data_IF_810965718811
#
_entry.id   IF_810965718811
#
_cell.length_a   1.000
_cell.length_b   1.000
_cell.length_c   1.000
_cell.angle_alpha   90.00
_cell.angle_beta   90.00
_cell.angle_gamma   90.00
#
_symmetry.space_group_name_H-M   'P 1'
#
loop_
_entity.id
_entity.type
_entity.pdbx_description
1 polymer ?
#
# COMPACT_ATOMS: atom_id res chain seq x y z
N UNK A 1 -13.33 -34.56 -42.91
CA UNK A 1 -13.18 -33.45 -43.07
C UNK A 1 -13.66 -32.69 -41.93
N UNK A 2 -14.19 -33.10 -40.44
CA UNK A 2 -14.86 -32.92 -39.56
C UNK A 2 -13.59 -32.86 -38.46
N UNK A 3 -12.42 -32.96 -38.53
CA UNK A 3 -11.23 -33.14 -37.60
C UNK A 3 -10.72 -32.13 -37.07
N UNK A 4 -10.44 -31.18 -38.48
CA UNK A 4 -9.61 -30.91 -38.13
C UNK A 4 -9.79 -28.74 -37.23
N UNK A 5 -11.35 -28.81 -37.82
CA UNK A 5 -11.89 -27.49 -37.10
C UNK A 5 -12.03 -27.58 -35.79
N UNK A 6 -11.82 -29.03 -34.94
CA UNK A 6 -11.73 -28.90 -33.84
C UNK A 6 -10.56 -28.93 -32.95
N UNK A 7 -9.42 -29.04 -33.56
CA UNK A 7 -8.04 -28.43 -33.02
C UNK A 7 -7.89 -27.49 -32.81
N UNK A 8 -7.89 -26.39 -33.77
CA UNK A 8 -8.10 -25.20 -33.82
C UNK A 8 -8.83 -24.27 -32.60
N UNK A 9 -9.90 -25.06 -32.26
CA UNK A 9 -10.68 -24.08 -31.34
C UNK A 9 -10.05 -24.61 -29.65
N UNK A 10 -9.45 -25.64 -29.40
CA UNK A 10 -8.53 -26.06 -28.08
C UNK A 10 -7.40 -25.12 -27.85
N UNK A 11 -6.52 -24.68 -28.93
CA UNK A 11 -5.12 -24.23 -28.89
C UNK A 11 -5.57 -22.48 -28.82
N UNK A 12 -6.96 -22.28 -28.81
CA UNK A 12 -7.52 -20.52 -28.64
C UNK A 12 -7.91 -20.99 -26.91
N UNK A 13 -8.43 -22.36 -26.22
CA UNK A 13 -8.92 -21.97 -24.91
C UNK A 13 -8.25 -22.15 -23.79
N UNK A 14 -6.76 -22.21 -23.99
CA UNK A 14 -5.50 -21.79 -23.39
C UNK A 14 -4.87 -20.77 -23.47
N UNK A 15 -5.21 -19.60 -24.10
CA UNK A 15 -4.34 -18.42 -23.98
C UNK A 15 -4.85 -17.34 -23.60
N UNK A 16 -6.43 -17.48 -23.26
CA UNK A 16 -6.78 -16.16 -22.49
C UNK A 16 -6.45 -15.95 -21.09
N UNK A 17 -6.09 -16.92 -20.02
CA UNK A 17 -6.27 -17.13 -18.72
C UNK A 17 -5.29 -16.51 -17.85
N UNK A 18 -4.01 -15.86 -18.51
CA UNK A 18 -2.57 -15.57 -18.20
C UNK A 18 -2.70 -13.94 -17.90
N UNK A 19 -2.30 -13.59 -17.04
CA UNK A 19 -2.17 -12.30 -16.45
C UNK A 19 -1.10 -11.47 -17.14
N UNK A 20 -1.64 -10.63 -18.14
CA UNK A 20 -0.10 -9.57 -18.69
C UNK A 20 0.78 -9.26 -18.12
N UNK A 21 1.85 -9.49 -17.52
CA UNK A 21 2.93 -9.62 -17.01
C UNK A 21 3.28 -8.00 -17.64
N UNK A 22 3.30 -7.86 -18.94
CA UNK A 22 3.97 -7.00 -19.23
C UNK A 22 3.31 -5.93 -18.45
N UNK A 23 1.92 -5.68 -18.49
CA UNK A 23 1.29 -3.96 -17.57
C UNK A 23 1.22 -4.79 -16.32
N UNK A 24 1.19 -5.75 -15.83
CA UNK A 24 1.06 -5.97 -14.43
C UNK A 24 2.43 -5.37 -13.61
N UNK A 25 3.23 -6.01 -13.68
CA UNK A 25 4.72 -5.85 -13.23
C UNK A 25 5.01 -4.80 -13.40
N UNK A 26 5.23 -3.84 -14.12
CA UNK A 26 5.70 -1.97 -13.62
C UNK A 26 4.73 -1.74 -12.49
N UNK A 27 3.38 -1.70 -12.16
CA UNK A 27 3.17 -1.08 -11.41
C UNK A 27 2.63 -2.02 -9.88
N UNK A 28 3.16 -3.47 -10.09
CA UNK A 28 3.32 -3.83 -9.09
C UNK A 28 5.14 -3.58 -8.11
N UNK A 29 5.69 -3.57 -9.10
CA UNK A 29 7.28 -3.14 -8.83
C UNK A 29 7.21 -1.22 -8.37
N UNK A 30 5.89 -0.58 -9.01
CA UNK A 30 5.57 0.57 -8.31
C UNK A 30 5.29 0.59 -6.97
N UNK A 31 4.36 -0.06 -6.46
CA UNK A 31 4.07 -0.18 -5.42
C UNK A 31 5.04 -1.10 -4.12
N UNK A 32 5.77 -1.79 -4.63
CA UNK A 32 6.70 -2.50 -4.18
C UNK A 32 7.76 -1.53 -3.33
N UNK A 33 8.08 -0.69 -4.55
CA UNK A 33 9.12 0.83 -4.56
C UNK A 33 8.80 1.81 -2.94
N UNK A 34 7.20 1.93 -3.34
CA UNK A 34 6.50 2.90 -2.41
C UNK A 34 6.67 1.91 -1.20
N UNK A 35 6.10 0.88 -1.06
CA UNK A 35 6.42 0.06 0.51
C UNK A 35 7.31 0.30 0.75
N UNK A 36 8.87 0.24 0.17
CA UNK A 36 9.95 -0.19 0.59
C UNK A 36 10.39 1.16 0.94
N UNK A 37 9.78 2.53 0.50
CA UNK A 37 10.17 3.74 0.59
C UNK A 37 10.06 4.37 1.72
N UNK A 38 8.78 3.93 2.58
CA UNK A 38 7.90 3.87 3.51
C UNK A 38 8.49 3.06 4.85
N UNK A 39 8.75 2.26 4.37
CA UNK A 39 9.45 1.20 5.25
C UNK A 39 10.76 1.74 6.00
N UNK A 40 11.70 1.88 4.69
CA UNK A 40 12.82 2.82 5.08
C UNK A 40 12.72 3.97 6.33
N UNK A 41 11.86 4.84 5.55
CA UNK A 41 11.51 6.07 6.19
C UNK A 41 10.73 5.96 7.72
N UNK A 42 10.14 5.44 7.79
CA UNK A 42 9.03 4.83 9.40
C UNK A 42 10.29 4.78 10.39
N UNK A 43 11.47 3.56 9.82
CA UNK A 43 12.54 2.91 10.44
C UNK A 43 13.64 4.17 11.40
N UNK A 44 13.30 4.61 10.39
CA UNK A 44 14.34 5.92 10.83
C UNK A 44 13.71 7.19 11.42
N UNK A 45 12.67 7.52 11.14
CA UNK A 45 11.89 8.74 11.36
C UNK A 45 11.71 8.88 13.13
N UNK A 46 11.69 7.76 13.84
CA UNK A 46 11.96 8.14 15.00
C UNK A 46 13.19 8.66 15.50
N UNK A 47 14.24 8.49 15.01
CA UNK A 47 15.92 8.72 15.46
C UNK A 47 16.07 10.11 14.76
N UNK A 48 15.31 10.58 13.79
CA UNK A 48 15.66 11.81 13.06
C UNK A 48 14.66 12.84 13.86
N UNK A 49 13.85 12.67 14.02
CA UNK A 49 13.00 13.29 15.31
C UNK A 49 13.59 13.61 16.73
N UNK A 50 14.01 12.41 17.09
CA UNK A 50 14.37 12.76 18.65
C UNK A 50 15.36 13.25 18.49
N UNK A 51 16.68 13.34 17.33
CA UNK A 51 17.81 14.03 16.91
C UNK A 51 17.50 15.85 16.54
N UNK A 52 16.38 16.10 16.57
CA UNK A 52 15.35 17.33 16.21
C UNK A 52 14.82 17.54 17.72
N UNK A 53 15.26 16.94 18.60
CA UNK A 53 14.95 17.26 20.33
C UNK A 53 13.23 17.05 20.39
N UNK A 54 12.50 16.25 19.28
CA UNK A 54 11.24 16.23 19.25
C UNK A 54 11.17 14.57 20.32
N UNK A 55 10.02 15.26 20.77
CA UNK A 55 8.52 14.11 21.82
C UNK A 55 8.45 12.94 21.26
N UNK A 56 8.26 11.59 22.04
CA UNK A 56 7.35 11.01 21.72
C UNK A 56 5.88 11.25 21.09
N UNK A 57 5.46 12.10 22.12
CA UNK A 57 3.92 12.68 21.20
C UNK A 57 4.24 13.38 19.68
N UNK A 58 5.20 14.41 19.84
CA UNK A 58 5.68 14.76 18.54
C UNK A 58 5.72 13.26 17.71
N UNK A 59 6.21 12.59 17.62
CA UNK A 59 6.64 11.22 16.56
C UNK A 59 5.13 10.72 16.47
N UNK A 60 4.18 10.61 16.94
CA UNK A 60 2.71 10.45 17.39
C UNK A 60 2.31 11.42 16.52
N UNK A 61 2.56 12.65 16.49
CA UNK A 61 1.63 13.66 15.86
C UNK A 61 1.75 13.63 14.37
N UNK A 62 3.31 13.40 14.27
CA UNK A 62 3.90 13.34 12.88
C UNK A 62 3.10 12.38 12.20
N UNK A 63 2.86 10.90 12.47
CA UNK A 63 2.28 9.60 11.90
C UNK A 63 0.90 10.41 11.91
N UNK A 64 0.16 10.62 12.96
CA UNK A 64 -1.46 11.01 12.78
C UNK A 64 -1.45 11.66 11.63
N UNK A 65 -0.74 12.86 11.70
CA UNK A 65 -0.75 13.78 10.16
C UNK A 65 -0.69 12.94 9.27
N UNK A 66 0.14 12.56 9.22
CA UNK A 66 0.10 11.33 7.78
C UNK A 66 -1.18 10.47 7.39
N UNK A 67 -1.63 9.83 8.84
CA UNK A 67 -2.75 8.76 8.51
C UNK A 67 -3.77 10.56 8.21
N UNK A 68 -4.30 11.21 8.88
CA UNK A 68 -5.24 12.18 8.57
C UNK A 68 -5.45 12.50 6.93
N UNK A 69 -4.01 13.04 6.66
CA UNK A 69 -3.91 13.33 5.29
C UNK A 69 -4.36 12.15 4.18
N UNK A 70 -3.76 10.79 4.27
CA UNK A 70 -4.23 9.83 3.34
C UNK A 70 -5.67 9.77 3.52
N UNK A 71 -6.13 9.87 4.40
CA UNK A 71 -7.76 9.58 5.30
C UNK A 71 -8.97 10.70 4.26
N UNK A 72 -8.12 12.00 4.52
CA UNK A 72 -9.07 13.07 3.69
C UNK A 72 -8.96 13.06 2.38
N UNK A 73 -7.77 12.37 1.70
CA UNK A 73 -7.51 12.85 0.15
C UNK A 73 -8.02 11.41 -0.52
N UNK A 74 -7.65 10.10 0.32
CA UNK A 74 -8.54 9.20 -0.51
C UNK A 74 -9.98 9.37 -1.42
N UNK A 75 -10.79 9.88 -0.84
CA UNK A 75 -12.03 9.85 -1.88
C UNK A 75 -11.59 10.49 -2.98
N UNK A 76 -10.94 11.13 -2.85
CA UNK A 76 -10.65 12.66 -3.89
C UNK A 76 -10.07 12.11 -4.91
N UNK A 77 -9.25 11.67 -4.38
CA UNK A 77 -7.91 10.97 -5.59
C UNK A 77 -8.27 9.33 -6.25
N UNK A 78 -9.04 8.97 -5.29
CA UNK A 78 -9.65 7.44 -6.22
C UNK A 78 -10.74 8.00 -6.99
N UNK A 79 -11.65 9.13 -6.79
CA UNK A 79 -12.97 9.71 -8.11
C UNK A 79 -11.83 10.50 -9.19
N UNK A 80 -10.81 11.27 -8.78
CA UNK A 80 -9.69 11.80 -9.78
C UNK A 80 -9.41 10.59 -11.01
N UNK A 81 -8.64 9.81 -9.83
CA UNK A 81 -8.06 8.39 -10.60
C UNK A 81 -9.34 8.13 -11.72
N UNK A 82 -10.01 7.96 -11.18
CA UNK A 82 -11.32 7.14 -12.42
C UNK A 82 -11.82 8.61 -13.59
N UNK A 83 -11.51 9.68 -13.42
CA UNK A 83 -12.05 10.83 -14.23
C UNK A 83 -10.91 10.81 -15.08
N UNK A 84 -9.38 11.21 -14.50
CA UNK A 84 -8.40 11.67 -14.88
C UNK A 84 -7.70 10.62 -15.72
N UNK A 85 -7.78 9.59 -15.56
CA UNK A 85 -6.77 8.39 -15.77
C UNK A 85 -5.79 7.50 -14.55
N UNK A 86 -5.69 6.52 -14.89
CA UNK A 86 -5.08 5.57 -13.84
C UNK A 86 -3.70 5.89 -13.71
N UNK A 87 -3.17 6.33 -14.86
CA UNK A 87 -1.48 6.14 -15.33
C UNK A 87 -1.41 7.57 -14.77
N UNK A 88 -2.05 8.86 -15.21
CA UNK A 88 -1.85 10.05 -14.80
C UNK A 88 -1.88 10.46 -13.05
N UNK A 89 -2.80 9.75 -12.23
CA UNK A 89 -3.14 10.13 -10.74
C UNK A 89 -1.85 9.54 -10.42
N UNK A 90 -1.78 8.38 -10.84
CA UNK A 90 -0.33 7.27 -10.25
C UNK A 90 0.89 7.76 -10.27
N UNK A 91 1.54 8.59 -11.33
CA UNK A 91 2.29 9.56 -11.70
C UNK A 91 2.70 10.71 -11.06
N UNK A 92 1.72 11.10 -10.99
CA UNK A 92 1.16 12.93 -9.87
C UNK A 92 1.60 12.28 -8.58
N UNK A 93 1.18 11.93 -8.16
CA UNK A 93 1.29 10.70 -6.81
C UNK A 93 2.62 10.30 -6.64
N UNK A 94 3.37 9.65 -7.50
CA UNK A 94 4.79 9.86 -7.56
C UNK A 94 5.30 10.52 -7.60
N UNK A 95 5.34 11.41 -8.65
CA UNK A 95 5.82 12.54 -7.85
C UNK A 95 5.77 13.64 -6.99
N UNK A 96 4.63 13.46 -5.86
CA UNK A 96 4.46 14.19 -4.74
C UNK A 96 4.74 13.66 -3.95
N UNK A 97 5.20 12.50 -4.14
CA UNK A 97 5.88 11.07 -2.80
C UNK A 97 7.64 11.54 -2.90
N UNK A 98 7.79 11.54 -4.14
CA UNK A 98 9.42 11.98 -4.57
C UNK A 98 9.42 13.87 -4.11
N UNK A 99 8.88 14.38 -3.99
CA UNK A 99 8.75 16.06 -3.86
C UNK A 99 8.67 15.86 -1.98
N UNK A 100 7.86 15.01 -1.58
CA UNK A 100 7.40 15.04 -0.06
C UNK A 100 9.03 14.22 0.49
N UNK A 101 9.42 13.33 -0.20
CA UNK A 101 10.55 12.87 0.73
C UNK A 101 11.90 13.91 0.49
N UNK A 102 12.36 14.39 -0.86
CA UNK A 102 12.84 15.04 -0.57
C UNK A 102 13.11 16.14 0.23
N UNK A 103 11.83 17.03 0.37
CA UNK A 103 11.90 18.26 1.52
C UNK A 103 11.96 17.05 2.69
N UNK A 104 11.54 16.09 3.23
CA UNK A 104 11.93 15.55 4.27
C UNK A 104 13.40 15.36 4.70
N UNK A 105 14.59 14.78 3.57
CA UNK A 105 15.68 14.88 3.61
C UNK A 105 16.40 15.81 3.77
N UNK A 106 16.05 17.13 3.54
CA UNK A 106 16.45 18.36 3.76
C UNK A 106 15.75 19.12 5.11
N UNK A 107 15.11 18.32 6.12
CA UNK A 107 14.20 19.18 6.67
C UNK A 107 14.81 19.84 8.15
N UNK A 108 14.95 20.92 8.20
CA UNK A 108 16.01 21.48 9.25
C UNK A 108 14.98 21.60 10.82
N UNK A 109 13.46 21.59 10.98
CA UNK A 109 12.63 21.84 11.67
C UNK A 109 11.26 20.76 11.99
N UNK A 110 10.90 20.49 12.72
CA UNK A 110 9.95 19.67 12.85
C UNK A 110 8.66 19.97 12.30
N UNK A 111 8.43 21.22 11.95
CA UNK A 111 7.19 21.83 11.12
C UNK A 111 7.13 21.06 9.70
N UNK A 112 8.79 21.27 9.26
CA UNK A 112 8.68 20.85 8.13
C UNK A 112 8.86 19.24 7.77
N UNK A 113 9.16 18.98 8.90
CA UNK A 113 8.46 17.04 8.33
C UNK A 113 7.19 16.85 8.67
N UNK A 114 6.40 17.55 9.55
CA UNK A 114 4.97 17.69 9.51
C UNK A 114 4.43 17.72 8.11
N UNK A 115 4.70 18.74 7.43
CA UNK A 115 4.49 19.41 6.18
C UNK A 115 4.82 18.38 4.90
N UNK A 116 6.25 17.94 5.07
CA UNK A 116 6.58 16.96 4.35
C UNK A 116 5.66 15.32 4.63
N UNK A 117 5.61 15.01 5.83
CA UNK A 117 4.82 14.06 6.20
C UNK A 117 3.02 14.03 5.50
N UNK A 118 2.78 15.17 5.56
CA UNK A 118 1.42 15.58 5.30
C UNK A 118 1.38 15.02 3.35
N UNK A 119 1.96 15.40 2.98
CA UNK A 119 2.30 15.60 1.18
C UNK A 119 2.30 14.36 0.87
N UNK A 120 3.29 13.78 1.73
CA UNK A 120 3.19 12.01 1.51
C UNK A 120 2.15 11.16 1.55
N UNK A 121 1.05 11.76 3.09
CA UNK A 121 0.11 11.38 2.94
C UNK A 121 -1.38 11.09 1.93
N UNK A 122 -1.03 12.56 1.06
CA UNK A 122 -1.93 13.19 0.42
C UNK A 122 -1.37 12.14 -1.12
N UNK A 123 -0.46 11.87 -1.16
CA UNK A 123 0.51 10.96 -2.11
C UNK A 123 0.07 9.18 -1.96
N UNK A 124 0.39 9.13 -1.15
CA UNK A 124 -0.11 7.60 -0.62
C UNK A 124 -1.44 7.40 -0.40
N UNK A 125 -2.31 8.16 -0.51
CA UNK A 125 -3.88 7.83 -0.74
C UNK A 125 -4.40 7.62 -1.93
N UNK A 126 -3.42 7.94 -2.90
CA UNK A 126 -3.96 7.74 -4.39
C UNK A 126 -2.98 6.38 -5.07
N UNK A 127 -2.26 5.95 -4.83
CA UNK A 127 -1.13 5.25 -5.28
C UNK A 127 -2.16 3.47 -5.11
N UNK A 128 -2.08 3.11 -4.22
CA UNK A 128 -2.54 1.88 -3.96
C UNK A 128 -4.02 1.70 -5.16
N UNK A 129 -4.89 2.46 -4.09
CA UNK A 129 -5.98 2.59 -5.23
C UNK A 129 -6.02 2.73 -6.95
N UNK A 130 -5.41 3.60 -7.02
CA UNK A 130 -5.18 4.07 -9.02
C UNK A 130 -4.35 2.16 -9.43
N UNK A 131 -3.42 1.75 -8.45
CA UNK A 131 -2.54 0.95 -8.74
C UNK A 131 -3.41 -0.04 -8.90
N UNK A 132 -3.98 -0.69 -7.98
CA UNK A 132 -5.40 -1.85 -7.57
C UNK A 132 -6.60 -1.53 -8.81
N UNK A 133 -6.97 -0.30 -9.05
CA UNK A 133 -7.78 -0.13 -10.35
C UNK A 133 -7.26 -0.34 -11.53
N UNK A 134 -5.91 0.08 -11.77
CA UNK A 134 -5.26 -0.22 -12.90
C UNK A 134 -5.20 -1.63 -13.19
N UNK A 135 -4.63 -2.34 -12.43
CA UNK A 135 -4.70 -4.02 -12.28
C UNK A 135 -6.16 -4.40 -12.71
N UNK A 136 -6.74 -4.26 -12.11
CA UNK A 136 -8.34 -4.99 -12.10
C UNK A 136 -8.51 -4.27 -13.67
N UNK A 137 -8.46 -2.97 -14.54
CA UNK A 137 -8.91 -2.58 -15.48
C UNK A 137 -8.63 -3.34 -16.44
N UNK A 138 -6.79 -4.09 -16.58
CA UNK A 138 -6.18 -5.25 -17.20
C UNK A 138 -6.14 -5.89 -16.93
N UNK A 139 -7.24 -6.81 -15.99
CA UNK A 139 -7.28 -7.87 -15.40
C UNK A 139 -8.66 -8.82 -16.55
N UNK A 140 -8.34 -9.97 -16.73
CA UNK A 140 -9.84 -10.23 -16.57
C UNK A 140 -10.72 -11.42 -15.11
N UNK A 141 -11.74 -11.10 -15.34
CA UNK A 141 -12.19 -11.63 -13.97
C UNK A 141 -12.11 -12.53 -12.85
N UNK A 142 -11.32 -13.93 -14.28
CA UNK A 142 -10.43 -15.19 -13.57
C UNK A 142 -9.18 -14.46 -13.03
N UNK A 143 -8.71 -13.76 -13.59
CA UNK A 143 -6.88 -13.51 -12.76
C UNK A 143 -7.05 -12.34 -12.11
N UNK A 144 -7.56 -11.32 -12.14
CA UNK A 144 -8.12 -9.99 -11.25
C UNK A 144 -7.04 -10.87 -9.59
N UNK A 145 -8.07 -10.96 -9.01
CA UNK A 145 -7.75 -11.77 -7.61
C UNK A 145 -6.08 -12.28 -7.72
N UNK A 146 -5.31 -12.63 -8.72
CA UNK A 146 -3.92 -13.06 -8.66
C UNK A 146 -3.86 -11.58 -9.30
N UNK A 147 -3.98 -10.58 -9.45
CA UNK A 147 -3.51 -9.22 -9.83
C UNK A 147 -2.87 -8.44 -8.61
N UNK A 148 -4.33 -8.21 -7.84
CA UNK A 148 -4.15 -7.95 -6.93
C UNK A 148 -3.27 -8.22 -5.58
N UNK A 149 -3.23 -9.74 -5.52
CA UNK A 149 -2.76 -10.60 -4.70
C UNK A 149 -1.14 -10.34 -5.41
N UNK A 150 -0.64 -10.00 -6.38
CA UNK A 150 0.84 -9.46 -6.50
C UNK A 150 1.28 -8.22 -5.69
N UNK A 151 0.12 -7.32 -6.14
CA UNK A 151 0.28 -6.21 -5.46
C UNK A 151 0.22 -6.29 -4.09
N UNK A 152 -0.57 -6.76 -3.43
CA UNK A 152 -0.07 -7.21 -1.56
C UNK A 152 1.20 -7.56 -1.53
N UNK A 153 1.44 -8.57 -2.63
CA UNK A 153 2.60 -9.35 -1.88
C UNK A 153 4.01 -8.17 -1.70
N UNK A 154 4.39 -7.48 -2.89
CA UNK A 154 4.85 -6.50 -3.61
C UNK A 154 4.66 -5.62 -2.45
N UNK A 155 3.43 -5.01 -1.60
CA UNK A 155 3.95 -4.27 -0.50
C UNK A 155 3.84 -5.30 1.12
N UNK A 156 4.16 -6.25 0.87
CA UNK A 156 4.56 -6.74 2.16
C UNK A 156 6.18 -6.85 1.69
N UNK A 157 6.69 -7.48 0.72
CA UNK A 157 7.90 -7.73 0.29
C UNK A 157 8.51 -5.86 1.25
N UNK A 158 7.76 -5.05 0.10
CA UNK A 158 8.50 -3.33 0.20
C UNK A 158 8.40 -3.02 2.48
N UNK A 159 7.30 -3.88 2.87
CA UNK A 159 7.21 -3.46 4.17
C UNK A 159 8.68 -3.79 5.40
N UNK A 160 9.19 -5.33 4.60
CA UNK A 160 10.66 -6.15 5.32
C UNK A 160 11.82 -5.45 5.03
N UNK A 161 11.90 -5.33 3.20
CA UNK A 161 12.75 -4.65 2.59
C UNK A 161 13.52 -3.45 3.09
N UNK A 162 12.38 -2.44 3.23
CA UNK A 162 12.66 -1.18 3.67
C UNK A 162 13.13 -1.03 5.30
N UNK A 163 12.95 -1.53 6.17
CA UNK A 163 13.78 -1.32 7.45
C UNK A 163 14.94 -2.29 7.18
N UNK A 164 15.00 -3.36 6.65
CA UNK A 164 16.48 -4.07 6.58
C UNK A 164 17.36 -2.83 5.95
N UNK A 165 17.10 -2.34 4.77
CA UNK A 165 17.61 -1.23 3.87
C UNK A 165 17.95 -0.01 5.23
N UNK A 166 17.00 0.76 5.34
CA UNK A 166 17.03 1.57 6.47
C UNK A 166 18.28 1.02 8.11
N UNK A 167 18.23 -0.04 8.58
CA UNK A 167 19.34 -0.11 9.45
C UNK A 167 20.62 -0.34 9.05
N UNK A 168 20.87 -1.10 7.88
CA UNK A 168 22.05 -0.89 6.92
C UNK A 168 22.59 0.44 6.17
N UNK A 169 21.77 1.05 6.49
CA UNK A 169 22.19 2.79 5.37
C UNK A 169 22.26 3.74 6.69
N UNK A 170 21.59 3.17 7.89
CA UNK A 170 21.45 4.63 8.97
C UNK A 170 22.98 4.41 9.89
N UNK A 171 24.10 3.81 9.65
CA UNK A 171 24.81 3.76 10.15
C UNK A 171 26.08 4.77 9.97
N UNK A 172 26.51 5.66 8.70
CA UNK A 172 27.23 6.54 8.16
C UNK A 172 26.66 7.87 8.40
N UNK A 173 24.54 7.73 8.39
CA UNK A 173 23.93 9.45 8.92
C UNK A 173 22.62 8.73 8.97
N UNK A 174 21.93 9.35 9.83
CA UNK A 174 20.49 9.02 9.64
C UNK A 174 19.78 9.63 8.39
N UNK A 175 20.28 11.06 7.18
CA UNK A 175 19.63 11.31 6.22
C UNK A 175 19.88 10.18 5.31
N UNK A 176 21.15 9.30 5.36
CA UNK A 176 21.23 8.75 4.37
C UNK A 176 19.94 7.44 3.76
N UNK A 177 19.42 6.50 4.86
CA UNK A 177 18.06 6.30 4.15
C UNK A 177 17.15 7.11 3.80
N UNK A 178 16.92 8.16 4.05
CA UNK A 178 16.10 9.38 3.67
C UNK A 178 16.54 9.38 2.25
N UNK A 179 17.68 9.67 1.91
CA UNK A 179 17.84 10.06 0.49
C UNK A 179 17.72 8.75 -0.67
N UNK A 180 18.16 7.61 0.09
CA UNK A 180 18.10 6.43 -0.37
C UNK A 180 16.31 6.22 -0.98
N UNK A 181 15.63 6.21 0.11
CA UNK A 181 14.03 6.43 -0.18
C UNK A 181 13.79 7.51 -1.32
N UNK A 182 14.20 8.41 -1.26
CA UNK A 182 14.31 9.33 -2.32
C UNK A 182 14.70 9.08 -3.73
N UNK A 183 15.82 8.21 -4.04
CA UNK A 183 15.95 7.41 -4.73
C UNK A 183 15.43 6.29 -4.92
N UNK A 184 14.40 5.37 -4.86
CA UNK A 184 13.90 4.48 -4.78
C UNK A 184 12.52 5.14 -5.18
N UNK A 185 12.25 6.10 -4.63
CA UNK A 185 10.79 7.20 -5.17
C UNK A 185 11.13 7.70 -6.54
N UNK A 186 12.08 8.44 -7.06
CA UNK A 186 12.41 8.75 -8.20
C UNK A 186 12.39 7.60 -9.24
N UNK A 187 13.17 6.33 -8.91
CA UNK A 187 12.87 5.31 -9.76
C UNK A 187 11.39 4.97 -10.32
N UNK A 188 10.56 4.97 -8.95
CA UNK A 188 9.12 4.59 -9.06
C UNK A 188 8.59 5.52 -10.13
N UNK A 189 8.90 6.47 -9.99
CA UNK A 189 8.30 7.90 -11.20
C UNK A 189 8.80 7.25 -12.42
N UNK A 190 10.36 7.10 -12.65
CA UNK A 190 10.82 6.70 -13.90
C UNK A 190 9.83 5.28 -14.41
N UNK A 191 10.11 4.58 -13.50
CA UNK A 191 8.71 3.70 -13.76
C UNK A 191 7.55 3.74 -14.55
N UNK A 192 6.81 4.49 -13.59
CA UNK A 192 5.59 4.70 -13.51
C UNK A 192 5.37 5.27 -14.97
N UNK A 193 6.31 6.68 -15.44
CA UNK A 193 6.27 7.36 -16.47
C UNK A 193 6.73 6.73 -17.88
N UNK A 194 7.74 5.50 -17.74
CA UNK A 194 8.11 4.72 -19.08
C UNK A 194 7.30 3.32 -19.07
N UNK A 195 7.07 2.95 -18.36
CA UNK A 195 6.68 1.28 -18.45
C UNK A 195 4.83 1.08 -18.18
N UNK A 196 4.55 1.87 -17.12
CA UNK A 196 3.45 2.04 -17.19
C UNK A 196 2.04 2.46 -18.65
N UNK A 197 1.32 1.16 -18.60
CA UNK A 197 0.72 2.22 -19.99
C UNK A 197 0.07 3.03 -19.74
N UNK A 198 0.20 3.95 -20.61
CA UNK A 198 -1.39 4.97 -20.23
C UNK A 198 -2.86 4.84 -21.23
N UNK A 199 -3.65 5.06 -19.83
CA UNK A 199 -5.20 4.73 -20.39
C UNK A 199 -5.34 5.62 -21.70
N UNK A 200 -5.88 5.05 -22.58
CA UNK A 200 -6.19 6.15 -23.55
C UNK A 200 -7.56 6.11 -22.45
N UNK A 201 -8.09 7.48 -22.08
CA UNK A 201 -9.33 7.89 -21.60
C UNK A 201 -10.41 7.77 -23.00
N UNK A 202 -11.04 6.56 -22.96
CA UNK A 202 -11.61 6.21 -23.71
C UNK A 202 -12.99 6.33 -24.13
N UNK A 203 -12.97 8.00 -25.26
CA UNK A 203 -13.95 8.37 -25.16
C UNK A 203 -15.33 7.26 -24.91
N UNK A 204 -15.87 7.29 -23.72
CA UNK A 204 -17.57 7.03 -23.51
C UNK A 204 -18.02 7.85 -24.14
N UNK A 205 -18.32 7.94 -25.55
CA UNK A 205 -19.36 8.37 -25.88
C UNK A 205 -20.76 8.15 -25.76
N UNK A 206 -21.50 9.04 -25.31
CA UNK A 206 -22.92 8.39 -24.76
C UNK A 206 -23.96 8.49 -26.30
N UNK A 207 -23.97 7.35 -27.02
CA UNK A 207 -24.42 7.02 -28.21
C UNK A 207 -23.47 5.92 -29.12
N UNK A 208 -24.22 5.40 -29.68
CA UNK A 208 -23.54 3.99 -30.23
C UNK A 208 -24.11 2.35 -30.10
N UNK A 209 -25.25 2.06 -30.27
CA UNK A 209 -25.68 0.93 -29.74
C UNK A 209 -25.59 -0.40 -30.98
N UNK A 210 -24.74 -1.74 -30.27
CA UNK A 210 -24.74 -2.61 -30.86
C UNK A 210 -24.99 -3.46 -29.11
N UNK A 211 -26.04 -4.29 -29.59
CA UNK A 211 -26.27 -5.39 -28.10
C UNK A 211 -25.68 -6.68 -28.46
N UNK A 212 -24.92 -7.28 -27.82
CA UNK A 212 -24.62 -8.24 -27.59
C UNK A 212 -24.18 -9.30 -26.15
N UNK A 213 -25.05 -9.86 -25.57
CA UNK A 213 -25.57 -10.56 -24.39
C UNK A 213 -24.27 -10.77 -23.08
N UNK A 214 -24.04 -10.04 -22.30
CA UNK A 214 -23.86 -10.57 -20.88
C UNK A 214 -24.47 -9.43 -20.38
N UNK A 215 -25.76 -9.39 -20.24
CA UNK A 215 -26.96 -8.50 -19.22
C UNK A 215 -27.01 -9.58 -17.83
N UNK A 216 -25.92 -9.00 -16.85
CA UNK A 216 -26.01 -9.42 -15.46
C UNK A 216 -26.29 -8.39 -14.94
N UNK A 217 -27.73 -7.71 -14.77
CA UNK A 217 -28.39 -6.47 -13.80
C UNK A 217 -27.37 -6.31 -13.00
N UNK A 218 -26.43 -5.79 -12.91
CA UNK A 218 -25.84 -4.69 -11.39
C UNK A 218 -26.31 -3.13 -11.56
N UNK A 219 -27.91 -3.30 -11.55
CA UNK A 219 -28.28 -1.89 -10.92
C UNK A 219 -27.26 -1.51 -9.92
N UNK A 220 -26.95 -0.06 -10.90
CA UNK A 220 -25.90 0.81 -9.67
C UNK A 220 -27.27 1.35 -8.51
N UNK A 221 -27.15 0.54 -8.03
CA UNK A 221 -27.91 1.11 -6.18
C UNK A 221 -27.20 2.21 -5.96
N UNK A 222 -28.39 3.60 -6.16
CA UNK A 222 -27.41 4.50 -5.14
C UNK A 222 -27.23 4.33 -4.36
N UNK A 223 -26.35 3.75 -3.46
CA UNK A 223 -26.25 3.10 -1.75
C UNK A 223 -25.58 4.47 -1.25
N UNK A 224 -26.85 5.35 -0.75
CA UNK A 224 -26.95 6.50 -0.03
C UNK A 224 -26.13 6.15 1.48
N UNK A 225 -24.54 6.71 1.71
CA UNK A 225 -23.89 6.30 2.62
C UNK A 225 -24.28 6.34 3.73
N UNK A 226 -25.63 7.36 4.00
CA UNK A 226 -26.00 6.73 5.19
C UNK A 226 -27.32 5.61 5.47
N UNK A 227 -27.60 4.82 4.10
CA UNK A 227 -28.19 3.70 4.98
C UNK A 227 -27.35 2.34 5.57
N UNK A 228 -26.21 2.13 5.10
CA UNK A 228 -25.41 1.56 5.58
C UNK A 228 -24.72 1.69 6.92
N UNK A 229 -24.84 2.50 7.42
CA UNK A 229 -24.58 3.43 8.60
C UNK A 229 -25.85 2.77 9.97
N UNK A 230 -27.24 2.94 9.29
CA UNK A 230 -28.35 2.39 9.80
C UNK A 230 -28.47 0.85 9.92
N UNK A 231 -27.76 0.16 9.01
CA UNK A 231 -27.76 -1.21 9.64
C UNK A 231 -26.75 -1.82 10.92
N UNK A 232 -27.15 -2.46 12.14
CA UNK A 232 -27.14 -2.44 13.34
C UNK A 232 -25.66 -3.59 12.93
N UNK A 233 -25.86 -4.71 12.17
CA UNK A 233 -24.61 -4.89 11.89
C UNK A 233 -22.88 -4.97 11.28
N UNK A 234 -23.59 -3.25 10.82
CA UNK A 234 -22.39 -3.10 9.52
C UNK A 234 -22.09 -1.91 10.29
N UNK A 235 -23.06 -1.14 11.64
CA UNK A 235 -22.11 -0.12 12.52
C UNK A 235 -21.57 -0.82 13.58
N UNK A 236 -21.94 -2.22 13.91
CA UNK A 236 -20.99 -2.86 15.15
C UNK A 236 -19.10 -3.43 14.25
N UNK A 237 -19.13 -3.79 13.01
CA UNK A 237 -18.26 -4.18 12.50
C UNK A 237 -17.50 -2.88 11.71
N UNK A 238 -17.71 -1.42 11.61
CA UNK A 238 -17.02 -0.20 11.35
C UNK A 238 -16.77 0.01 12.47
N UNK A 239 -17.21 0.07 13.77
CA UNK A 239 -17.14 0.01 15.53
C UNK A 239 -15.63 -0.76 15.82
N UNK A 240 -15.71 -1.84 15.66
CA UNK A 240 -14.40 -2.93 15.76
C UNK A 240 -13.59 -2.51 14.74
N UNK A 241 -13.67 -2.45 13.78
CA UNK A 241 -12.61 -1.86 12.85
C UNK A 241 -11.97 -0.45 13.47
N UNK A 242 -12.68 0.85 13.33
CA UNK A 242 -12.08 1.77 14.20
C UNK A 242 -11.35 1.42 15.11
N UNK A 243 -11.60 1.02 16.36
CA UNK A 243 -11.39 0.62 17.55
C UNK A 243 -10.11 -0.11 17.43
N UNK A 244 -10.08 -1.32 16.55
CA UNK A 244 -8.88 -2.15 15.87
C UNK A 244 -7.67 -1.74 15.39
N UNK A 245 -8.38 -0.39 14.27
CA UNK A 245 -6.73 0.25 13.73
C UNK A 245 -6.46 1.55 14.38
N UNK A 246 -7.47 2.13 15.31
CA UNK A 246 -6.48 2.96 16.59
C UNK A 246 -5.98 2.41 17.89
N UNK A 247 -6.50 1.18 18.02
CA UNK A 247 -5.25 0.42 19.10
C UNK A 247 -3.86 0.11 18.30
N UNK A 248 -3.89 -0.65 17.05
CA UNK A 248 -2.98 -0.89 16.28
C UNK A 248 -1.96 0.49 16.17
N UNK A 249 -2.69 1.20 15.90
CA UNK A 249 -1.89 3.10 15.81
C UNK A 249 -1.42 3.40 16.84
N UNK A 250 -1.43 3.28 17.87
CA UNK A 250 -1.24 3.67 19.13
C UNK A 250 -0.36 2.72 19.61
N UNK A 251 -0.27 1.29 19.50
CA UNK A 251 1.12 0.26 19.57
C UNK A 251 1.73 0.55 18.42
N UNK A 252 2.08 0.32 17.15
CA UNK A 252 2.83 0.82 15.90
C UNK A 252 3.68 2.26 16.15
N UNK A 253 2.90 3.13 17.10
CA UNK A 253 3.73 4.44 17.07
C UNK A 253 4.74 4.57 18.44
N UNK A 254 4.14 3.44 19.73
CA UNK A 254 4.59 3.95 20.66
C UNK A 254 6.06 2.59 20.63
N UNK A 255 5.73 1.41 20.36
CA UNK A 255 6.65 0.22 20.17
C UNK A 255 8.18 0.65 19.97
N UNK A 256 8.52 1.76 18.67
CA UNK A 256 9.86 2.23 18.52
C UNK A 256 10.45 2.86 19.29
N UNK A 257 10.06 3.90 19.99
CA UNK A 257 9.96 4.41 21.50
C UNK A 257 10.42 3.90 22.72
N UNK A 258 9.66 2.76 22.71
CA UNK A 258 9.58 1.87 24.16
C UNK A 258 10.90 1.06 24.20
N UNK A 259 10.93 0.25 22.97
CA UNK A 259 12.01 -0.04 22.62
C UNK A 259 13.77 0.30 22.59
N UNK A 260 13.93 2.05 22.04
CA UNK A 260 14.50 2.12 22.14
C UNK A 260 15.16 2.81 23.37
N UNK A 261 14.28 3.42 24.42
CA UNK A 261 14.07 3.59 25.57
C UNK A 261 14.81 2.75 26.82
N UNK A 262 13.88 1.47 26.35
CA UNK A 262 13.79 0.64 27.66
C UNK A 262 15.25 -0.44 27.51
N UNK A 263 15.23 -1.16 25.78
CA UNK A 263 16.44 -1.93 25.68
C UNK A 263 18.15 -1.29 25.52
N UNK A 264 19.17 -1.91 25.93
CA UNK A 264 20.57 -1.67 25.53
C UNK A 264 20.66 -2.99 24.65
N UNK A 265 21.40 -2.78 23.43
CA UNK A 265 21.62 -3.98 22.80
C UNK A 265 23.49 -3.72 22.98
N UNK A 266 24.18 -4.69 23.08
CA UNK A 266 25.40 -4.96 23.03
C UNK A 266 26.43 -3.33 23.93
N UNK A 267 25.82 -3.17 24.83
CA UNK A 267 25.94 -1.74 25.89
C UNK A 267 25.97 -0.90 25.44
N UNK A 268 25.50 -0.59 24.51
CA UNK A 268 24.93 0.48 23.72
C UNK A 268 23.24 0.95 23.73
N UNK A 269 22.45 1.80 23.79
CA UNK A 269 21.26 2.02 23.33
C UNK A 269 20.75 1.56 22.08
N UNK A 270 19.69 1.25 22.37
CA UNK A 270 19.14 0.58 21.04
C UNK A 270 18.91 1.66 19.83
N UNK A 271 19.59 1.23 18.56
CA UNK A 271 19.98 2.41 17.85
C UNK A 271 18.94 2.20 16.42
N UNK A 272 18.81 2.63 15.44
CA UNK A 272 18.05 2.17 14.12
C UNK A 272 18.57 1.14 13.15
N UNK A 273 19.58 0.44 13.63
CA UNK A 273 20.37 -0.83 12.83
C UNK A 273 19.33 -2.15 13.71
N UNK A 274 19.47 -2.06 15.03
CA UNK A 274 18.45 -3.07 15.60
C UNK A 274 17.22 -2.79 15.66
N UNK A 275 16.67 -1.38 15.74
CA UNK A 275 15.26 -1.53 15.32
C UNK A 275 14.68 -2.18 13.75
N UNK A 276 15.62 -1.97 13.15
CA UNK A 276 15.80 -2.38 11.64
C UNK A 276 14.93 -3.74 11.43
N UNK A 277 16.17 -4.41 12.42
CA UNK A 277 16.15 -5.99 12.56
C UNK A 277 15.29 -6.35 13.02
N UNK A 278 14.54 -5.84 14.17
CA UNK A 278 13.17 -6.30 14.80
C UNK A 278 12.02 -6.03 14.09
N UNK A 279 12.00 -5.01 13.11
CA UNK A 279 10.73 -4.74 12.19
C UNK A 279 11.01 -5.53 11.35
N UNK A 280 11.74 -6.04 10.54
CA UNK A 280 12.34 -6.67 9.71
C UNK A 280 11.95 -8.57 10.22
N UNK A 281 12.36 -8.75 11.47
CA UNK A 281 11.60 -10.17 11.98
C UNK A 281 10.12 -10.12 12.30
N UNK A 282 9.18 -9.09 12.46
CA UNK A 282 7.78 -8.85 12.44
C UNK A 282 7.46 -9.47 10.65
N UNK A 283 7.85 -8.54 9.83
CA UNK A 283 7.47 -8.63 8.67
C UNK A 283 7.92 -9.78 8.09
N UNK A 284 9.32 -10.64 8.13
CA UNK A 284 9.37 -11.99 8.04
C UNK A 284 8.27 -12.63 8.99
N UNK A 285 7.92 -12.79 9.83
CA UNK A 285 7.06 -13.86 10.68
C UNK A 285 5.72 -13.35 10.19
N UNK A 286 5.30 -12.31 9.68
CA UNK A 286 3.97 -11.67 9.46
C UNK A 286 3.82 -12.56 7.82
N UNK A 287 4.76 -12.87 6.82
CA UNK A 287 4.78 -13.32 5.65
C UNK A 287 4.54 -14.72 5.90
N UNK A 288 5.26 -15.72 6.68
CA UNK A 288 5.24 -17.00 7.54
C UNK A 288 4.24 -17.45 7.51
N UNK A 289 3.52 -16.22 8.67
CA UNK A 289 2.08 -16.91 8.93
C UNK A 289 0.50 -16.54 8.24
N UNK A 290 1.09 -15.63 7.04
CA UNK A 290 -0.33 -15.88 5.81
C UNK A 290 0.21 -16.66 4.73
N UNK A 291 1.66 -17.09 4.92
CA UNK A 291 1.48 -18.57 3.71
C UNK A 291 1.33 -19.17 4.48
N UNK A 292 1.88 -19.86 5.44
CA UNK A 292 1.87 -21.07 5.81
C UNK A 292 0.96 -21.38 6.94
N UNK A 293 0.74 -20.11 7.81
CA UNK A 293 -0.31 -20.79 8.69
C UNK A 293 -1.60 -20.02 8.64
N UNK A 294 -1.88 -19.40 8.11
CA UNK A 294 -3.43 -18.87 7.88
C UNK A 294 -4.49 -19.97 6.69
N UNK A 295 -3.73 -20.70 5.95
CA UNK A 295 -4.65 -21.29 4.93
C UNK A 295 -4.82 -22.88 5.84
N UNK A 296 -3.76 -23.51 6.63
CA UNK A 296 -4.41 -25.03 7.00
C UNK A 296 -5.02 -24.06 8.19
N UNK A 297 -4.79 -23.15 8.84
CA UNK A 297 -6.35 -22.86 10.28
C UNK A 297 -7.39 -22.27 9.57
N UNK A 298 -7.51 -21.48 8.50
CA UNK A 298 -9.10 -20.98 7.82
C UNK A 298 -9.65 -22.52 7.28
N UNK A 299 -8.97 -23.63 7.27
CA UNK A 299 -9.76 -25.28 6.41
C UNK A 299 -10.22 -25.64 7.77
N UNK A 300 -9.76 -25.43 8.91
CA UNK A 300 -9.91 -26.07 10.43
C UNK A 300 -10.81 -25.71 10.89
N UNK A 301 -10.50 -24.45 11.11
CA UNK A 301 -11.42 -23.69 12.25
C UNK A 301 -12.94 -23.24 11.80
N UNK A 302 -13.02 -22.81 10.26
CA UNK A 302 -13.89 -21.71 9.78
C UNK A 302 -14.05 -20.47 10.40
N UNK A 303 -14.65 -19.72 9.20
CA UNK A 303 -14.35 -17.92 9.37
C UNK A 303 -14.93 -17.40 10.80
N UNK A 304 -16.31 -18.23 11.60
CA UNK A 304 -16.56 -17.39 12.96
C UNK A 304 -15.70 -17.87 14.04
N UNK A 305 -14.94 -18.86 14.19
CA UNK A 305 -14.21 -19.62 15.31
C UNK A 305 -12.80 -19.07 14.94
N UNK A 306 -12.15 -18.21 13.65
CA UNK A 306 -11.07 -18.12 13.25
C UNK A 306 -11.37 -16.52 14.22
N UNK A 307 -12.45 -15.41 13.90
CA UNK A 307 -12.83 -14.56 14.70
C UNK A 307 -12.74 -14.55 16.12
N UNK A 308 -13.37 -15.63 16.96
CA UNK A 308 -13.11 -15.63 18.18
C UNK A 308 -11.91 -16.32 18.88
N UNK A 309 -10.95 -17.32 18.08
CA UNK A 309 -9.57 -16.91 18.07
C UNK A 309 -8.90 -15.92 18.85
N UNK A 310 -8.73 -14.71 17.24
CA UNK A 310 -8.01 -13.40 17.14
C UNK A 310 -8.81 -12.49 18.18
N UNK A 311 -10.04 -12.60 18.64
CA UNK A 311 -10.51 -12.06 19.59
C UNK A 311 -11.07 -11.81 20.80
N UNK A 312 -10.95 -13.40 20.95
CA UNK A 312 -11.51 -13.67 22.36
C UNK A 312 -10.47 -13.96 23.17
#
# INVERSE_FOLDING_TARGET
MSSAIGRHRRDRAGAGHRLDRRRIVPVCTVVTLDATSTGVVLSVLVFLLADMGATPLVYGVVLAVESLSLFLAAPVLGRLSDRVGRKRVLLACRLAALLSLALLAVAPTVVLVLLARSVFGVAAAGTFPSAAAYVADHSSTANRRQGIGMLSAGLGLGGVVGPILSGLLSGPSLAAPIWAAVGLSAVSVAVTGAFVEGDQVARRRPGGGGHGLADQDTVPIPVSSRSWLRSPAIRVLVVVLVCHYFSYGIFSSQLPTFLTETFAWNGHAMGPAELGYVLSADGVINIAVQLFLLQPLGRRLGERNLVVLIFG
#
